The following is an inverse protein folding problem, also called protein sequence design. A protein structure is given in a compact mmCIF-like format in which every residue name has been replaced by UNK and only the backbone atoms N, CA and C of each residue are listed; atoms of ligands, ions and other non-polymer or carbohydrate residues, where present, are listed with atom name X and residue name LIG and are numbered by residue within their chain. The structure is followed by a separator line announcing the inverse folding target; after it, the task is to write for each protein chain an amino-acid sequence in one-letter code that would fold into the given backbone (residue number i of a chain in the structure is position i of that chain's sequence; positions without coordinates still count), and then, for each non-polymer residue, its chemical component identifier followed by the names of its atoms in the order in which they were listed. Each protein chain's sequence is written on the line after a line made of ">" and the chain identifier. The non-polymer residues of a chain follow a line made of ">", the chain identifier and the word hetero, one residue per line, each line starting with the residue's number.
data_IF_830394195423
#
_entry.id   IF_830394195423
#
_cell.length_a   1.000
_cell.length_b   1.000
_cell.length_c   1.000
_cell.angle_alpha   90.00
_cell.angle_beta   90.00
_cell.angle_gamma   90.00
#
_symmetry.space_group_name_H-M   'P 1'
#
loop_
_entity.id
_entity.type
_entity.pdbx_description
1 polymer ?
#
# COMPACT_ATOMS: atom_id res chain seq x y z
N UNK A 1 -2.21 -34.72 -40.89
CA UNK A 1 -3.46 -33.94 -40.05
C UNK A 1 -3.00 -33.35 -38.44
N UNK A 2 -1.58 -33.11 -38.61
CA UNK A 2 -0.93 -32.95 -36.97
C UNK A 2 -0.75 -31.34 -36.65
N UNK A 3 -1.01 -30.30 -37.51
CA UNK A 3 -1.31 -28.84 -37.02
C UNK A 3 -2.02 -28.45 -35.97
N UNK A 4 -3.23 -28.95 -35.74
CA UNK A 4 -4.39 -28.63 -34.67
C UNK A 4 -3.98 -28.85 -33.43
N UNK A 5 -2.95 -29.69 -32.95
CA UNK A 5 -2.82 -30.24 -31.87
C UNK A 5 -2.25 -29.31 -30.69
N UNK A 6 -0.72 -29.31 -31.76
CA UNK A 6 0.07 -28.21 -30.81
C UNK A 6 -0.72 -26.67 -30.68
N UNK A 7 -1.58 -26.00 -31.17
CA UNK A 7 -2.19 -24.90 -31.15
C UNK A 7 -3.22 -24.80 -29.49
N UNK A 8 -3.51 -25.90 -29.45
CA UNK A 8 -4.25 -26.57 -28.49
C UNK A 8 -3.27 -26.33 -26.91
N UNK A 9 -2.50 -27.29 -27.18
CA UNK A 9 -1.48 -27.10 -26.06
C UNK A 9 -1.05 -25.26 -25.54
N UNK A 10 -0.77 -24.79 -26.61
CA UNK A 10 -0.44 -23.33 -26.57
C UNK A 10 -1.23 -22.30 -25.70
N UNK A 11 -2.92 -22.71 -26.28
CA UNK A 11 -3.68 -21.89 -26.08
C UNK A 11 -4.41 -22.44 -24.10
N UNK A 12 -4.12 -23.68 -24.17
CA UNK A 12 -4.22 -24.21 -22.89
C UNK A 12 -2.93 -23.45 -21.64
N UNK A 13 -1.82 -23.40 -22.43
CA UNK A 13 -0.94 -22.57 -21.47
C UNK A 13 -1.24 -21.11 -21.24
N UNK A 14 -2.01 -20.61 -21.75
CA UNK A 14 -2.12 -18.68 -21.87
C UNK A 14 -3.25 -18.86 -20.87
N UNK A 15 -4.35 -19.95 -20.58
CA UNK A 15 -5.49 -20.07 -20.14
C UNK A 15 -5.23 -20.68 -18.68
N UNK A 16 -4.42 -21.05 -18.58
CA UNK A 16 -3.79 -21.44 -16.82
C UNK A 16 -2.50 -20.67 -16.14
N UNK A 17 -3.36 -19.20 -15.44
CA UNK A 17 -3.01 -18.62 -14.12
C UNK A 17 -2.36 -19.63 -13.82
N UNK A 18 -0.84 -20.34 -14.08
CA UNK A 18 -0.20 -20.90 -12.70
C UNK A 18 -0.61 -20.41 -11.55
N UNK A 19 -1.50 -22.20 -10.64
CA UNK A 19 -2.38 -21.61 -9.37
C UNK A 19 -1.82 -20.89 -8.05
N UNK A 20 -0.70 -20.25 -8.93
CA UNK A 20 0.23 -19.58 -7.61
C UNK A 20 0.88 -18.39 -8.06
N UNK A 21 0.57 -17.47 -8.64
CA UNK A 21 0.55 -16.17 -8.76
C UNK A 21 -0.51 -14.62 -8.99
N UNK A 22 -1.38 -15.32 -8.87
CA UNK A 22 -2.59 -14.14 -8.43
C UNK A 22 -3.12 -14.69 -7.19
N UNK A 23 -1.80 -13.89 -6.09
CA UNK A 23 -3.14 -13.77 -5.50
C UNK A 23 -3.46 -12.26 -5.35
N UNK A 24 -4.55 -12.18 -5.98
CA UNK A 24 -5.88 -11.00 -5.73
C UNK A 24 -6.59 -11.10 -4.34
N UNK A 25 -6.42 -10.53 -3.51
CA UNK A 25 -6.55 -10.14 -2.01
C UNK A 25 -7.99 -9.53 -2.46
N UNK A 26 -8.95 -10.49 -3.34
CA UNK A 26 -10.52 -10.27 -3.63
C UNK A 26 -11.23 -9.98 -1.81
N UNK A 27 -11.32 -9.39 -1.26
CA UNK A 27 -11.80 -9.29 0.36
C UNK A 27 -13.07 -10.29 0.34
N UNK A 28 -12.76 -11.32 -0.17
CA UNK A 28 -13.73 -12.96 0.68
C UNK A 28 -13.60 -13.30 1.84
N UNK A 29 -14.06 -12.83 2.63
CA UNK A 29 -13.98 -13.44 4.15
C UNK A 29 -13.44 -15.10 4.34
N UNK A 30 -11.94 -15.14 4.22
CA UNK A 30 -11.84 -16.20 4.94
C UNK A 30 -10.37 -16.04 5.77
N UNK A 31 -10.63 -16.12 7.21
CA UNK A 31 -9.65 -15.32 7.97
C UNK A 31 -8.15 -15.70 7.80
N UNK A 32 -7.74 -16.64 7.20
CA UNK A 32 -6.28 -17.27 6.89
C UNK A 32 -6.10 -16.34 5.46
N UNK A 33 -7.18 -16.18 4.27
CA UNK A 33 -6.45 -15.60 3.58
C UNK A 33 -6.03 -13.59 3.48
N UNK A 34 -7.12 -13.29 4.86
CA UNK A 34 -7.04 -12.04 5.09
C UNK A 34 -5.89 -12.26 5.72
N UNK A 35 -5.09 -12.73 6.66
CA UNK A 35 -3.66 -12.61 7.39
C UNK A 35 -3.24 -12.65 6.39
N UNK A 36 -2.58 -13.59 5.57
CA UNK A 36 -1.65 -13.72 4.38
C UNK A 36 -1.45 -12.76 3.38
N UNK A 37 -3.14 -11.97 3.43
CA UNK A 37 -2.92 -10.45 2.13
C UNK A 37 -2.01 -9.92 3.17
N UNK A 38 -2.60 -9.35 4.42
CA UNK A 38 -2.27 -8.14 5.38
C UNK A 38 -0.88 -8.59 5.31
N UNK A 39 -0.22 -10.03 5.74
CA UNK A 39 1.73 -9.78 5.73
C UNK A 39 2.32 -9.79 4.13
N UNK A 40 1.84 -10.31 3.07
CA UNK A 40 2.09 -9.45 1.95
C UNK A 40 1.89 -8.22 1.45
N UNK A 41 1.34 -7.39 1.45
CA UNK A 41 1.22 -5.96 1.94
C UNK A 41 2.34 -5.67 2.84
N UNK A 42 2.58 -5.77 3.82
CA UNK A 42 3.58 -5.10 4.79
C UNK A 42 4.49 -5.56 4.14
N UNK A 43 4.90 -6.73 3.38
CA UNK A 43 6.27 -6.67 2.77
C UNK A 43 6.38 -6.29 1.37
N UNK A 44 5.58 -6.22 0.33
CA UNK A 44 5.68 -4.91 -0.04
C UNK A 44 5.94 -3.46 -0.01
N UNK A 45 4.89 -3.20 0.88
CA UNK A 45 5.94 -1.92 1.54
C UNK A 45 6.91 -1.50 1.92
N UNK A 46 7.34 -2.97 2.77
CA UNK A 46 8.90 -2.63 3.33
C UNK A 46 9.85 -2.91 2.01
N UNK A 47 9.73 -3.64 1.09
CA UNK A 47 10.36 -3.78 -0.34
C UNK A 47 10.30 -2.37 -0.84
N UNK A 48 9.16 -1.99 -1.13
CA UNK A 48 9.17 -0.09 -1.66
C UNK A 48 9.98 0.43 -0.54
N UNK A 49 10.02 0.63 0.58
CA UNK A 49 11.11 1.39 1.43
C UNK A 49 12.25 1.23 0.95
N UNK A 50 12.81 -0.12 1.28
CA UNK A 50 14.42 -0.14 0.46
C UNK A 50 14.80 0.10 -0.67
N UNK A 51 13.87 0.43 -2.13
CA UNK A 51 14.23 0.47 -3.51
C UNK A 51 13.72 1.99 -3.50
N UNK A 52 12.98 3.05 -2.20
CA UNK A 52 13.21 4.35 -2.51
C UNK A 52 13.89 5.25 -2.13
N UNK A 53 14.56 6.11 -2.63
CA UNK A 53 15.65 7.05 -2.34
C UNK A 53 15.01 8.00 -1.00
N UNK A 54 14.60 8.10 -0.17
CA UNK A 54 14.28 9.12 0.79
C UNK A 54 15.21 9.92 2.00
N UNK A 55 15.33 10.79 0.96
CA UNK A 55 16.42 12.13 1.96
C UNK A 55 15.91 12.46 3.24
N UNK A 56 14.60 12.64 3.47
CA UNK A 56 14.00 13.23 4.09
C UNK A 56 13.04 12.42 5.22
N UNK A 57 13.67 10.86 5.80
CA UNK A 57 13.35 10.05 6.40
C UNK A 57 11.77 10.00 6.35
N UNK A 58 10.61 9.99 5.49
CA UNK A 58 9.57 10.16 5.60
C UNK A 58 9.06 8.77 6.15
N UNK A 59 9.78 7.73 5.57
CA UNK A 59 9.34 6.03 5.26
C UNK A 59 9.57 5.57 7.07
N UNK A 60 10.46 6.62 7.86
CA UNK A 60 10.58 6.00 8.93
C UNK A 60 9.87 5.06 9.85
N UNK A 61 8.69 5.67 10.09
CA UNK A 61 7.83 4.90 10.91
C UNK A 61 7.16 3.15 10.17
N UNK A 62 8.06 2.88 8.93
CA UNK A 62 7.55 1.84 8.16
C UNK A 62 8.71 0.78 9.00
N UNK A 63 8.16 -0.09 9.85
CA UNK A 63 8.78 -1.38 10.36
C UNK A 63 8.39 -2.58 10.33
N UNK A 64 8.93 -3.41 10.83
CA UNK A 64 8.57 -5.39 10.57
C UNK A 64 7.59 -5.37 11.45
N UNK A 65 7.33 -4.32 12.74
CA UNK A 65 6.99 -4.81 14.15
C UNK A 65 5.43 -3.90 13.63
N UNK A 66 4.04 -4.48 14.19
CA UNK A 66 2.82 -3.31 14.29
C UNK A 66 2.22 -3.72 13.43
N UNK A 67 0.83 -3.17 13.26
CA UNK A 67 0.24 -2.62 12.02
C UNK A 67 0.90 -1.90 11.28
N UNK A 68 0.79 -1.73 9.58
CA UNK A 68 1.48 -0.95 9.29
C UNK A 68 0.44 0.12 8.70
N UNK A 69 -1.00 0.02 8.91
CA UNK A 69 -2.23 1.04 8.75
C UNK A 69 -1.76 1.79 9.98
N UNK A 70 -0.98 1.83 10.88
CA UNK A 70 -0.51 3.35 11.53
C UNK A 70 0.84 3.48 11.22
N UNK A 71 1.26 3.20 9.79
CA UNK A 71 2.35 3.56 9.42
C UNK A 71 1.92 5.09 8.26
N UNK A 72 2.85 5.76 8.77
CA UNK A 72 3.02 7.70 8.50
C UNK A 72 2.73 7.25 6.48
N UNK A 73 1.68 7.99 6.38
CA UNK A 73 1.36 7.95 4.97
C UNK A 73 0.55 6.87 4.54
N UNK A 74 0.39 5.67 5.49
CA UNK A 74 -0.17 4.80 4.75
C UNK A 74 -1.56 4.87 4.88
N UNK A 75 -2.67 4.87 4.36
CA UNK A 75 -3.83 4.78 4.28
C UNK A 75 -4.52 3.54 4.20
N UNK A 76 -5.48 3.00 4.99
CA UNK A 76 -6.00 1.60 5.12
C UNK A 76 -7.38 1.83 4.80
N UNK A 77 -8.09 0.77 4.23
CA UNK A 77 -9.47 0.86 3.74
C UNK A 77 -10.19 0.34 5.38
N UNK A 78 -10.88 0.93 5.80
CA UNK A 78 -11.79 0.94 7.28
C UNK A 78 -12.50 -0.43 6.92
N UNK A 79 -13.40 -0.86 5.83
CA UNK A 79 -13.64 -2.17 6.40
C UNK A 79 -13.11 -3.44 6.26
N UNK A 80 -11.77 -3.29 5.36
CA UNK A 80 -10.78 -4.61 4.66
C UNK A 80 -9.29 -4.29 5.63
N UNK A 81 -8.92 -3.52 6.39
CA UNK A 81 -8.07 -3.59 7.03
C UNK A 81 -6.89 -3.27 5.70
N UNK A 82 -6.66 -3.47 4.69
CA UNK A 82 -5.93 -3.05 3.11
C UNK A 82 -5.76 -1.89 2.97
N UNK A 83 -4.34 -1.81 2.27
CA UNK A 83 -3.83 -0.48 1.74
C UNK A 83 -4.41 -0.08 0.92
N UNK A 84 -5.34 1.56 0.79
CA UNK A 84 -6.27 1.98 0.12
C UNK A 84 -5.21 3.32 -0.55
N UNK A 85 -4.12 3.69 0.26
CA UNK A 85 -3.41 4.73 -0.65
C UNK A 85 -2.19 4.80 0.22
N UNK A 86 -1.53 5.48 -0.73
CA UNK A 86 0.22 5.70 0.17
C UNK A 86 0.28 7.36 -0.01
N UNK A 87 0.65 8.20 0.81
CA UNK A 87 0.68 9.24 0.62
C UNK A 87 2.77 9.71 0.75
N UNK A 88 3.16 9.70 -0.25
CA UNK A 88 4.93 10.10 -0.23
C UNK A 88 4.67 11.29 -0.56
N UNK A 89 4.39 12.17 -0.85
CA UNK A 89 4.75 13.79 -0.99
C UNK A 89 4.29 14.45 0.53
N UNK A 90 5.54 15.35 0.76
CA UNK A 90 5.73 16.35 1.46
C UNK A 90 4.70 16.55 2.77
N UNK A 91 5.02 15.69 3.68
CA UNK A 91 4.32 16.19 5.19
C UNK A 91 4.85 17.41 5.39
N UNK A 92 3.98 18.30 6.04
CA UNK A 92 4.73 19.14 6.70
C UNK A 92 5.93 19.48 7.21
N UNK A 93 7.16 20.30 7.16
CA UNK A 93 8.78 20.02 7.53
C UNK A 93 8.26 19.61 9.24
N UNK A 94 9.02 18.30 9.62
CA UNK A 94 9.58 18.11 10.91
C UNK A 94 10.72 19.36 11.71
N UNK A 95 9.38 20.11 13.02
CA UNK A 95 10.21 20.96 12.73
C UNK A 95 11.28 21.46 13.73
N UNK A 96 11.94 21.82 13.00
CA UNK A 96 13.25 22.48 13.49
C UNK A 96 13.06 23.23 15.05
N UNK A 97 13.90 23.20 15.78
CA UNK A 97 13.68 23.24 16.77
C UNK A 97 12.47 24.77 17.32
N UNK A 98 11.78 25.63 16.35
CA UNK A 98 11.14 26.83 17.06
C UNK A 98 9.75 26.59 16.47
N UNK A 99 9.24 25.62 15.84
CA UNK A 99 7.27 25.50 15.75
C UNK A 99 7.04 24.43 16.69
N UNK A 100 6.27 25.04 17.64
CA UNK A 100 5.36 24.57 18.71
C UNK A 100 4.64 23.27 18.76
N UNK A 101 4.35 22.34 19.20
CA UNK A 101 4.00 21.46 18.78
C UNK A 101 1.97 21.89 18.25
N UNK A 102 1.51 21.96 19.05
CA UNK A 102 0.11 23.08 18.14
C UNK A 102 0.26 23.75 16.88
N UNK A 103 1.07 24.35 16.93
CA UNK A 103 1.12 24.84 15.14
C UNK A 103 1.44 23.60 14.41
N UNK A 104 2.29 22.54 14.24
CA UNK A 104 2.58 21.62 13.83
C UNK A 104 1.24 20.81 13.68
N UNK A 105 0.84 20.52 14.81
CA UNK A 105 -0.85 19.99 14.71
C UNK A 105 -1.89 20.62 13.65
N UNK A 106 -2.10 21.98 13.56
CA UNK A 106 -2.56 22.98 13.28
C UNK A 106 -2.56 22.27 11.64
N UNK A 107 -1.24 22.84 11.48
CA UNK A 107 -0.33 22.64 9.63
C UNK A 107 -0.61 21.15 9.02
N UNK A 108 -0.69 20.23 10.20
CA UNK A 108 -0.92 18.99 9.60
C UNK A 108 -2.59 18.31 9.77
N UNK A 109 -3.16 19.04 10.14
CA UNK A 109 -4.92 19.40 10.01
C UNK A 109 -5.13 19.44 8.53
N UNK A 110 -4.72 20.57 8.68
CA UNK A 110 -5.03 22.07 7.45
C UNK A 110 -4.77 21.31 6.20
N UNK A 111 -3.22 20.57 6.16
CA UNK A 111 -2.78 19.96 5.26
C UNK A 111 -3.87 18.83 4.57
N UNK A 112 -3.42 17.93 5.55
CA UNK A 112 -4.49 16.79 5.42
C UNK A 112 -6.11 16.90 5.15
N UNK A 113 -6.85 18.06 5.39
CA UNK A 113 -8.04 18.39 4.88
C UNK A 113 -7.46 18.86 3.50
N UNK A 114 -7.04 19.65 3.12
CA UNK A 114 -6.36 20.26 1.73
C UNK A 114 -6.59 18.88 0.59
N UNK A 115 -5.63 18.03 1.16
CA UNK A 115 -5.30 16.61 0.57
C UNK A 115 -6.45 15.67 0.38
N UNK A 116 -7.62 15.71 1.50
CA UNK A 116 -8.89 15.10 1.43
C UNK A 116 -9.58 15.20 0.54
N UNK A 117 -9.69 17.00 0.08
CA UNK A 117 -10.81 17.76 -0.37
C UNK A 117 -10.47 17.68 -1.74
N UNK A 118 -9.23 17.33 -2.37
CA UNK A 118 -8.81 17.13 -3.63
C UNK A 118 -9.07 15.46 -3.87
N UNK A 119 -9.09 14.05 -3.06
CA UNK A 119 -9.82 13.08 -3.66
C UNK A 119 -11.16 13.12 -3.68
N UNK A 120 -11.60 14.53 -3.14
CA UNK A 120 -13.33 14.28 -3.51
C UNK A 120 -13.85 14.35 -5.08
N UNK A 121 -13.34 15.14 -6.20
CA UNK A 121 -13.67 15.41 -7.05
C UNK A 121 -13.63 14.55 -8.08
N UNK A 122 -12.92 13.55 -8.25
CA UNK A 122 -13.44 11.89 -9.18
C UNK A 122 -13.81 10.96 -8.36
#
# INVERSE_FOLDING_TARGET
>A
MEGGFLRFLFLAFLIIPLPNFFIFCTGHSHSHSQLRCIDTERHALLTFKQNLIDPSNRLSSWTVDGDFCHWLGVVCHNLTSHVHQLHLRSFPPIPDDFMTLEQYDAQSLSHWNLTNTASKEN
#
